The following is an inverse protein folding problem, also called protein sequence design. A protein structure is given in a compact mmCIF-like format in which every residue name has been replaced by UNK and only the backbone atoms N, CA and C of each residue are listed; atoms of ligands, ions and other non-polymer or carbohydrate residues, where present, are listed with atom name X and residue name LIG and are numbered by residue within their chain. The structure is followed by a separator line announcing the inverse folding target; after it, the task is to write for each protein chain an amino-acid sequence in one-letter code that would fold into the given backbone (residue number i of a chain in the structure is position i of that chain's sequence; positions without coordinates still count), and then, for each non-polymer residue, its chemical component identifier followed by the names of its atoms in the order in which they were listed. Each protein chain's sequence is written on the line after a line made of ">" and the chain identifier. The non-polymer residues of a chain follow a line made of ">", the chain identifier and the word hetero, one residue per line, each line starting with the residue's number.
data_IF_438274693709
#
_entry.id   IF_438274693709
#
_cell.length_a   1.000
_cell.length_b   1.000
_cell.length_c   1.000
_cell.angle_alpha   90.00
_cell.angle_beta   90.00
_cell.angle_gamma   90.00
#
_symmetry.space_group_name_H-M   'P 1'
#
loop_
_entity.id
_entity.type
_entity.pdbx_description
1 polymer ?
#
# COMPACT_ATOMS: atom_id res chain seq x y z
N UNK A 1 -5.08 -24.29 3.75
CA UNK A 1 -6.50 -24.85 4.20
C UNK A 1 -7.85 -24.83 3.54
N UNK A 2 -8.54 -25.83 3.63
CA UNK A 2 -9.82 -26.90 3.12
C UNK A 2 -10.90 -25.59 2.86
N UNK A 3 -11.60 -26.48 1.90
CA UNK A 3 -13.36 -25.68 1.71
C UNK A 3 -13.97 -25.57 3.05
N UNK A 4 -13.73 -26.46 3.66
CA UNK A 4 -14.83 -26.65 5.16
C UNK A 4 -13.97 -25.54 6.08
N UNK A 5 -13.01 -25.13 6.53
CA UNK A 5 -12.02 -24.36 7.26
C UNK A 5 -12.20 -23.26 6.45
N UNK A 6 -12.21 -22.77 5.63
CA UNK A 6 -12.43 -21.45 4.98
C UNK A 6 -14.04 -20.89 5.32
N UNK A 7 -15.08 -22.32 5.04
CA UNK A 7 -16.25 -21.86 5.19
C UNK A 7 -16.83 -21.99 6.85
N UNK A 8 -16.05 -22.28 8.15
CA UNK A 8 -16.05 -21.99 9.48
C UNK A 8 -15.43 -20.54 9.76
N UNK A 9 -14.40 -19.93 8.86
CA UNK A 9 -14.07 -18.79 9.13
C UNK A 9 -15.07 -17.68 8.78
N UNK A 10 -15.49 -18.06 7.46
CA UNK A 10 -16.73 -17.09 6.71
C UNK A 10 -17.86 -17.00 7.91
N UNK A 11 -18.11 -17.91 9.16
CA UNK A 11 -19.12 -18.50 9.49
C UNK A 11 -19.36 -17.47 10.60
N UNK A 12 -18.00 -17.15 10.82
CA UNK A 12 -17.50 -16.38 12.57
C UNK A 12 -19.22 -15.06 12.88
N UNK A 13 -19.33 -14.80 14.19
CA UNK A 13 -20.04 -13.38 13.84
C UNK A 13 -18.83 -12.08 13.89
N UNK A 14 -19.70 -12.09 12.64
CA UNK A 14 -18.70 -10.49 12.27
C UNK A 14 -18.97 -9.67 12.73
N UNK A 15 -19.55 -8.90 13.98
CA UNK A 15 -19.32 -8.34 14.89
C UNK A 15 -18.46 -8.48 16.13
N UNK A 16 -18.43 -10.08 16.60
CA UNK A 16 -17.63 -10.32 17.46
C UNK A 16 -16.02 -10.39 16.54
N UNK A 17 -16.19 -10.40 15.55
CA UNK A 17 -14.72 -9.82 15.03
C UNK A 17 -14.58 -8.59 14.63
N UNK A 18 -15.50 -7.86 14.81
CA UNK A 18 -15.08 -6.64 14.16
C UNK A 18 -14.53 -6.24 15.51
N UNK A 19 -15.22 -6.67 16.58
CA UNK A 19 -14.60 -6.22 18.12
C UNK A 19 -13.50 -6.25 18.39
N UNK A 20 -12.84 -7.79 18.28
CA UNK A 20 -11.33 -8.53 18.53
C UNK A 20 -10.75 -7.42 17.80
N UNK A 21 -11.44 -6.94 16.45
CA UNK A 21 -10.26 -6.08 15.29
C UNK A 21 -10.34 -4.78 15.98
N UNK A 22 -10.55 -4.35 17.23
CA UNK A 22 -10.61 -3.02 18.04
C UNK A 22 -11.92 -2.32 17.53
N UNK A 23 -12.84 -2.74 17.03
CA UNK A 23 -14.43 -1.73 16.85
C UNK A 23 -14.94 -2.08 17.74
N UNK A 24 -15.40 -0.81 18.10
CA UNK A 24 -16.48 -0.57 19.31
C UNK A 24 -18.17 -0.83 18.63
N UNK A 25 -18.68 -1.43 18.20
CA UNK A 25 -19.77 -2.01 17.68
C UNK A 25 -20.94 -1.44 19.23
N UNK A 26 -22.03 -0.76 18.34
CA UNK A 26 -23.30 -0.06 19.18
C UNK A 26 -24.53 -0.03 18.44
N UNK A 27 -25.23 -1.12 18.50
CA UNK A 27 -26.57 -1.33 17.87
C UNK A 27 -26.27 -1.68 16.25
N UNK A 28 -25.53 -2.55 16.15
CA UNK A 28 -24.96 -3.40 14.69
C UNK A 28 -24.55 -2.26 14.21
N UNK A 29 -23.81 -1.18 14.59
CA UNK A 29 -22.75 0.18 13.69
C UNK A 29 -21.82 0.04 14.36
N UNK A 30 -20.62 0.81 13.72
CA UNK A 30 -19.20 1.53 14.95
C UNK A 30 -18.72 2.39 13.78
N UNK A 31 -17.68 3.47 14.16
CA UNK A 31 -17.26 4.26 13.39
C UNK A 31 -16.50 3.11 12.63
N UNK A 32 -16.48 3.76 11.05
CA UNK A 32 -15.68 3.48 10.00
C UNK A 32 -14.33 3.22 9.92
N UNK A 33 -13.28 2.68 10.19
CA UNK A 33 -11.74 2.48 10.05
C UNK A 33 -11.72 3.20 8.93
N UNK A 34 -11.94 2.79 8.01
CA UNK A 34 -11.42 2.90 6.32
C UNK A 34 -11.86 4.43 6.00
N UNK A 35 -12.66 5.44 6.63
CA UNK A 35 -11.90 7.01 6.23
C UNK A 35 -12.65 7.19 7.33
N UNK A 36 -12.34 8.81 7.28
CA UNK A 36 -12.26 10.03 8.69
C UNK A 36 -13.73 9.80 9.21
N UNK A 37 -14.18 9.21 9.90
CA UNK A 37 -15.43 8.72 10.11
C UNK A 37 -16.34 9.32 11.85
N UNK A 38 -16.92 10.55 11.98
CA UNK A 38 -17.06 10.99 12.95
C UNK A 38 -18.40 10.58 13.65
N UNK A 39 -19.56 9.75 12.72
CA UNK A 39 -20.63 9.28 13.09
C UNK A 39 -21.03 7.53 12.09
N UNK A 40 -21.34 7.29 13.28
CA UNK A 40 -20.96 5.72 13.40
C UNK A 40 -21.88 5.19 11.63
N UNK A 41 -21.14 5.41 10.68
CA UNK A 41 -21.46 4.81 9.13
C UNK A 41 -21.73 3.72 8.79
N UNK A 42 -20.63 2.51 9.55
CA UNK A 42 -20.50 1.57 9.49
C UNK A 42 -21.36 0.25 9.85
N UNK A 43 -21.94 -0.23 9.30
CA UNK A 43 -23.20 -0.94 9.74
C UNK A 43 -23.05 -2.59 9.48
N UNK A 44 -23.05 -3.29 10.48
CA UNK A 44 -23.28 -5.00 10.39
C UNK A 44 -24.67 -5.46 9.92
N UNK A 45 -24.51 -6.66 9.01
CA UNK A 45 -25.81 -7.05 8.88
C UNK A 45 -25.63 -8.89 9.78
N UNK A 46 -26.34 -8.72 10.72
CA UNK A 46 -26.18 -9.91 11.17
C UNK A 46 -26.48 -11.41 10.49
N UNK A 47 -27.42 -11.00 9.77
CA UNK A 47 -28.56 -12.23 9.42
C UNK A 47 -27.33 -12.06 7.95
N UNK A 48 -26.70 -11.44 6.76
CA UNK A 48 -26.15 -11.71 5.65
C UNK A 48 -24.65 -12.24 6.14
N UNK A 49 -24.25 -11.68 7.63
CA UNK A 49 -22.54 -12.05 8.10
C UNK A 49 -21.66 -10.79 7.51
N UNK A 50 -22.56 -9.78 7.35
CA UNK A 50 -21.58 -8.95 6.37
C UNK A 50 -21.52 -7.46 6.48
N UNK A 51 -21.02 -6.44 6.27
CA UNK A 51 -20.41 -5.09 6.78
C UNK A 51 -20.63 -4.37 5.70
N UNK A 52 -21.37 -3.21 5.54
CA UNK A 52 -21.21 -2.01 4.66
C UNK A 52 -20.82 -0.85 5.16
N UNK A 53 -20.30 0.28 4.70
CA UNK A 53 -20.01 1.72 5.56
C UNK A 53 -21.38 2.61 4.44
N UNK A 54 -22.13 2.97 4.69
CA UNK A 54 -22.66 4.16 3.91
C UNK A 54 -21.98 5.44 3.60
N UNK A 55 -20.99 5.60 4.41
CA UNK A 55 -20.26 6.95 3.69
C UNK A 55 -19.29 6.61 2.71
N UNK A 56 -18.77 5.37 3.13
CA UNK A 56 -17.16 5.47 2.02
C UNK A 56 -17.44 4.15 0.87
N UNK A 57 -18.36 3.18 1.38
CA UNK A 57 -18.85 2.61 0.31
C UNK A 57 -18.41 1.15 0.94
N UNK A 58 -17.13 1.14 1.68
CA UNK A 58 -16.59 -0.36 1.89
C UNK A 58 -17.33 -1.35 2.41
N UNK A 59 -17.38 -2.39 1.40
CA UNK A 59 -18.36 -3.66 2.61
C UNK A 59 -17.90 -4.58 2.26
N UNK A 60 -18.24 -6.20 2.90
CA UNK A 60 -17.54 -6.98 2.56
C UNK A 60 -17.80 -8.24 3.58
N UNK A 61 -17.43 -9.55 3.77
CA UNK A 61 -17.77 -10.22 4.85
C UNK A 61 -16.98 -10.96 5.82
N UNK A 62 -16.76 -11.43 6.73
CA UNK A 62 -15.92 -11.40 7.57
C UNK A 62 -14.14 -11.61 7.44
N UNK A 63 -13.82 -12.07 6.30
CA UNK A 63 -12.68 -12.02 6.18
C UNK A 63 -12.39 -10.76 5.30
N UNK A 64 -12.81 -10.02 4.61
CA UNK A 64 -12.73 -9.19 3.92
C UNK A 64 -12.78 -8.10 5.07
N UNK A 65 -13.51 -7.94 5.93
CA UNK A 65 -13.04 -7.12 6.88
C UNK A 65 -12.06 -7.28 8.02
N UNK A 66 -11.59 -8.60 7.89
CA UNK A 66 -10.27 -9.02 8.66
C UNK A 66 -8.89 -8.42 7.76
N UNK A 67 -9.06 -8.98 6.58
CA UNK A 67 -8.23 -8.64 4.99
C UNK A 67 -8.33 -6.73 5.06
N UNK A 68 -9.18 -6.15 5.45
CA UNK A 68 -9.50 -4.74 5.19
C UNK A 68 -8.56 -3.90 6.45
N UNK A 69 -9.08 -4.06 8.01
CA UNK A 69 -8.89 -4.09 9.02
C UNK A 69 -6.84 -4.18 9.47
N UNK A 70 -6.70 -4.84 8.84
CA UNK A 70 -5.40 -5.60 9.36
C UNK A 70 -4.38 -5.39 8.57
N UNK A 71 -4.79 -4.90 7.21
CA UNK A 71 -4.16 -4.97 5.81
C UNK A 71 -2.74 -5.94 5.23
N UNK A 72 -3.81 -6.98 5.90
CA UNK A 72 -3.35 -8.83 5.47
C UNK A 72 -4.01 -9.06 4.25
N UNK A 73 -3.39 -9.82 3.54
CA UNK A 73 -3.64 -10.89 2.40
C UNK A 73 -5.33 -11.71 3.17
N UNK A 74 -5.43 -12.53 1.80
CA UNK A 74 -6.39 -13.63 2.29
C UNK A 74 -5.71 -14.66 3.60
N UNK A 75 -4.73 -15.24 2.67
CA UNK A 75 -4.43 -15.93 3.86
C UNK A 75 -3.30 -15.96 5.04
N UNK A 76 -2.96 -14.48 5.43
CA UNK A 76 -2.93 -14.08 6.50
C UNK A 76 -4.15 -13.56 7.64
N UNK A 77 -5.06 -12.96 6.73
CA UNK A 77 -6.49 -12.73 7.03
C UNK A 77 -7.03 -14.14 7.60
N UNK A 78 -6.88 -15.14 7.43
CA UNK A 78 -7.68 -16.49 7.80
C UNK A 78 -6.81 -17.55 8.47
N UNK A 79 -4.97 -16.87 8.66
CA UNK A 79 -4.43 -17.52 9.75
C UNK A 79 -4.72 -16.73 11.27
N UNK A 80 -4.81 -15.23 10.95
CA UNK A 80 -5.07 -14.52 12.02
C UNK A 80 -6.62 -14.62 12.49
N UNK A 81 -7.77 -15.37 12.35
CA UNK A 81 -9.22 -15.59 12.29
C UNK A 81 -9.14 -16.90 12.68
N UNK A 82 -8.56 -17.70 12.32
CA UNK A 82 -8.36 -18.97 12.71
C UNK A 82 -7.32 -19.14 14.01
N UNK A 83 -6.52 -18.58 14.22
CA UNK A 83 -5.40 -18.48 15.68
C UNK A 83 -6.02 -17.80 16.46
N UNK A 84 -6.91 -16.50 16.70
CA UNK A 84 -8.09 -16.28 17.35
C UNK A 84 -8.73 -16.45 17.97
N UNK A 85 -9.24 -17.76 17.33
CA UNK A 85 -10.59 -18.66 17.71
C UNK A 85 -10.37 -19.38 18.50
N UNK A 86 -9.95 -19.55 19.71
CA UNK A 86 -9.85 -20.27 21.06
C UNK A 86 -11.33 -21.22 20.91
N UNK A 87 -11.70 -21.97 19.51
CA UNK A 87 -13.01 -22.61 19.59
C UNK A 87 -12.40 -24.15 20.44
N UNK A 88 -12.44 -24.01 21.55
CA UNK A 88 -12.37 -25.92 22.06
C UNK A 88 -12.82 -27.13 21.27
N UNK A 89 -11.90 -27.23 20.09
CA UNK A 89 -12.52 -28.65 19.35
C UNK A 89 -11.65 -29.71 19.89
N UNK A 90 -12.22 -30.87 20.52
CA UNK A 90 -11.76 -31.94 21.07
C UNK A 90 -11.72 -32.54 20.27
N UNK A 91 -10.13 -32.83 19.83
CA UNK A 91 -9.38 -33.57 18.79
C UNK A 91 -9.89 -35.14 18.83
N UNK A 92 -11.10 -35.73 18.38
CA UNK A 92 -10.61 -37.05 17.90
C UNK A 92 -9.58 -37.50 17.11
N UNK A 93 -8.58 -38.23 17.73
CA UNK A 93 -7.63 -39.23 17.08
C UNK A 93 -8.34 -39.60 16.39
N UNK A 94 -7.87 -39.82 14.84
CA UNK A 94 -7.56 -40.30 14.08
C UNK A 94 -6.51 -40.53 13.30
N UNK A 95 -5.28 -41.27 13.48
CA UNK A 95 -4.25 -41.10 13.12
C UNK A 95 -4.50 -42.02 11.63
N UNK A 96 -3.46 -41.62 11.01
CA UNK A 96 -2.85 -42.27 9.59
C UNK A 96 -2.19 -40.21 8.98
N UNK A 97 -1.13 -40.43 8.58
CA UNK A 97 -0.41 -38.91 8.16
C UNK A 97 -0.64 -39.31 6.46
N UNK A 98 -1.72 -39.01 5.88
CA UNK A 98 -1.84 -38.88 4.22
C UNK A 98 -0.45 -37.53 4.05
N UNK A 99 0.61 -38.28 2.83
CA UNK A 99 1.26 -37.56 2.53
C UNK A 99 0.84 -35.91 2.49
N UNK A 100 1.40 -35.07 3.06
CA UNK A 100 1.55 -33.86 3.33
C UNK A 100 1.92 -33.27 1.70
N UNK A 101 1.00 -32.96 0.74
CA UNK A 101 1.23 -32.50 -0.50
C UNK A 101 1.80 -30.89 0.10
N UNK A 102 3.37 -31.00 0.04
CA UNK A 102 3.55 -29.57 0.52
C UNK A 102 3.06 -28.31 0.09
N UNK A 103 2.82 -27.27 0.51
CA UNK A 103 2.25 -26.38 0.52
C UNK A 103 2.91 -25.74 -0.82
N UNK A 104 1.87 -25.00 -1.77
CA UNK A 104 2.32 -24.37 -2.93
C UNK A 104 2.65 -23.16 -2.37
N UNK A 105 4.26 -23.38 -2.19
CA UNK A 105 4.69 -22.09 -2.09
C UNK A 105 4.20 -20.89 -2.96
N UNK A 106 3.87 -19.61 -2.35
CA UNK A 106 3.90 -18.87 -2.81
C UNK A 106 5.20 -17.84 -4.22
N UNK A 107 5.24 -18.96 -5.11
CA UNK A 107 6.38 -18.60 -5.75
C UNK A 107 7.02 -17.24 -5.44
N UNK A 108 8.33 -17.26 -5.91
CA UNK A 108 8.85 -15.79 -6.20
C UNK A 108 8.26 -15.22 -7.35
N UNK A 109 7.96 -13.72 -7.26
CA UNK A 109 7.85 -12.76 -7.93
C UNK A 109 8.67 -13.27 -9.42
N UNK A 110 7.66 -13.17 -10.61
CA UNK A 110 8.39 -13.69 -11.70
C UNK A 110 8.42 -12.45 -12.35
N UNK A 111 9.50 -11.59 -12.36
CA UNK A 111 9.68 -10.83 -12.90
C UNK A 111 9.92 -10.68 -14.64
N UNK A 112 10.19 -12.35 -15.27
CA UNK A 112 10.87 -11.81 -16.59
C UNK A 112 9.14 -12.11 -17.60
N UNK A 113 8.07 -11.92 -17.01
CA UNK A 113 6.76 -11.63 -17.39
C UNK A 113 6.32 -10.50 -17.69
N UNK A 114 6.71 -9.30 -16.59
CA UNK A 114 6.95 -8.12 -16.77
C UNK A 114 7.49 -6.99 -17.28
N UNK A 115 8.92 -7.59 -17.52
CA UNK A 115 10.12 -6.77 -17.91
C UNK A 115 9.94 -5.99 -19.40
N UNK A 116 9.25 -7.03 -20.56
CA UNK A 116 9.43 -6.47 -21.93
C UNK A 116 7.81 -4.80 -21.54
N UNK A 117 6.78 -4.81 -20.46
CA UNK A 117 6.24 -4.12 -20.76
C UNK A 117 6.80 -2.53 -20.37
N UNK A 118 7.79 -2.90 -19.33
CA UNK A 118 8.76 -2.09 -18.44
C UNK A 118 9.85 -1.44 -19.62
N UNK A 119 10.90 -1.83 -20.61
CA UNK A 119 11.69 -2.01 -21.95
C UNK A 119 11.07 -1.32 -22.82
N UNK A 120 9.87 -1.38 -22.92
CA UNK A 120 8.67 -0.27 -23.80
C UNK A 120 7.77 0.34 -22.95
N UNK A 121 7.44 0.79 -22.63
CA UNK A 121 6.61 1.30 -21.69
C UNK A 121 5.47 2.42 -22.70
N UNK A 122 4.14 1.65 -22.67
CA UNK A 122 2.64 2.53 -23.46
C UNK A 122 1.92 2.44 -23.05
N UNK A 123 1.44 3.64 -22.83
CA UNK A 123 0.13 4.31 -22.26
C UNK A 123 -1.05 4.64 -23.00
N UNK A 124 -2.35 3.56 -22.09
CA UNK A 124 -3.00 4.05 -23.22
C UNK A 124 -3.91 5.50 -22.93
N UNK A 125 -4.95 5.71 -23.44
CA UNK A 125 -5.73 6.96 -23.53
C UNK A 125 -5.86 7.02 -22.18
N UNK A 126 -6.48 6.33 -21.18
CA UNK A 126 -7.20 6.53 -19.95
C UNK A 126 -5.86 6.87 -18.83
N UNK A 127 -4.54 5.78 -19.08
CA UNK A 127 -3.30 6.25 -18.54
C UNK A 127 -3.11 7.82 -18.75
N UNK A 128 -2.84 8.19 -19.78
CA UNK A 128 -2.65 9.10 -20.37
C UNK A 128 -3.27 10.72 -19.81
N UNK A 129 -4.80 10.45 -20.08
CA UNK A 129 -5.74 11.21 -19.25
C UNK A 129 -5.38 11.16 -17.50
N UNK A 130 -4.92 9.82 -17.12
CA UNK A 130 -4.97 10.04 -15.54
C UNK A 130 -3.59 10.79 -15.44
N UNK A 131 -2.87 10.50 -15.96
CA UNK A 131 -0.96 10.85 -15.28
C UNK A 131 -1.06 12.55 -16.02
N UNK A 132 -1.37 12.56 -17.23
CA UNK A 132 -0.92 13.90 -17.92
C UNK A 132 -2.36 15.14 -18.01
N UNK A 133 -3.64 14.72 -17.72
CA UNK A 133 -4.45 15.56 -17.51
C UNK A 133 -5.08 16.01 -15.93
N UNK A 134 -5.26 14.69 -15.70
CA UNK A 134 -5.58 14.50 -13.99
C UNK A 134 -4.49 14.77 -12.89
N UNK A 135 -3.32 14.19 -12.88
CA UNK A 135 -2.48 14.24 -12.08
C UNK A 135 -1.43 15.41 -12.32
N UNK A 136 -1.19 16.41 -13.69
CA UNK A 136 -0.35 17.16 -14.39
C UNK A 136 1.02 16.30 -14.04
N UNK A 137 1.79 15.03 -14.73
CA UNK A 137 2.74 15.01 -14.48
C UNK A 137 3.76 15.60 -15.67
N UNK A 138 4.97 15.70 -14.77
CA UNK A 138 6.04 15.74 -16.08
C UNK A 138 6.32 14.22 -16.57
N UNK A 139 6.17 14.52 -18.49
CA UNK A 139 6.30 13.43 -19.04
C UNK A 139 8.14 12.57 -18.56
N UNK A 140 8.84 13.07 -18.00
CA UNK A 140 10.70 12.53 -17.53
C UNK A 140 9.73 12.07 -16.43
N UNK A 141 9.01 12.80 -15.56
CA UNK A 141 8.48 11.27 -14.09
C UNK A 141 8.22 10.02 -14.57
N UNK A 142 7.12 10.33 -15.47
CA UNK A 142 6.51 9.33 -16.09
C UNK A 142 7.56 7.95 -17.20
N UNK A 143 8.26 8.38 -17.90
CA UNK A 143 9.35 7.65 -18.23
C UNK A 143 10.66 7.14 -17.17
N UNK A 144 11.09 8.37 -16.41
CA UNK A 144 11.88 7.94 -14.87
C UNK A 144 11.10 6.30 -14.19
N UNK A 145 9.78 6.94 -13.93
CA UNK A 145 9.26 5.47 -13.48
C UNK A 145 8.88 4.72 -14.06
N UNK A 146 9.35 4.37 -15.75
CA UNK A 146 8.82 3.86 -16.23
C UNK A 146 7.30 2.94 -16.35
N UNK A 147 6.35 4.07 -16.32
CA UNK A 147 4.97 3.71 -15.92
C UNK A 147 4.36 3.62 -17.34
N UNK A 148 3.33 2.22 -17.12
CA UNK A 148 3.31 1.91 -18.51
C UNK A 148 1.72 1.03 -18.30
N UNK A 149 0.62 0.74 -19.29
CA UNK A 149 -0.89 0.50 -19.00
C UNK A 149 -0.73 -0.90 -19.94
N UNK A 150 -2.03 -1.49 -19.69
CA UNK A 150 -2.19 -2.89 -20.26
C UNK A 150 -3.90 -2.85 -20.01
N UNK A 151 -4.28 -3.39 -20.70
CA UNK A 151 -5.90 -4.11 -20.81
C UNK A 151 -6.02 -5.10 -20.12
N UNK A 152 -6.97 -5.56 -19.21
CA UNK A 152 -7.15 -7.17 -18.95
C UNK A 152 -8.47 -7.84 -19.81
N UNK A 153 -8.42 -9.12 -19.68
CA UNK A 153 -9.62 -9.90 -20.69
C UNK A 153 -10.61 -9.12 -20.80
N UNK A 154 -10.67 -8.54 -19.92
CA UNK A 154 -12.34 -7.71 -19.60
C UNK A 154 -12.48 -6.14 -20.18
N UNK A 155 -11.29 -6.30 -20.94
CA UNK A 155 -11.35 -4.78 -21.35
C UNK A 155 -10.68 -3.45 -20.42
N UNK A 156 -10.78 -4.07 -19.02
CA UNK A 156 -10.62 -2.98 -17.85
C UNK A 156 -8.89 -2.23 -18.16
N UNK A 157 -9.00 -0.84 -18.51
CA UNK A 157 -7.75 -0.32 -18.30
C UNK A 157 -7.60 -0.42 -16.64
N UNK A 158 -5.68 -0.70 -16.96
CA UNK A 158 -4.72 -0.75 -15.86
C UNK A 158 -3.44 -0.01 -15.89
N UNK A 159 -3.61 0.79 -15.06
CA UNK A 159 -1.78 1.48 -15.34
C UNK A 159 -1.07 0.46 -14.34
N UNK A 160 0.31 0.04 -14.84
CA UNK A 160 1.38 -0.96 -13.90
C UNK A 160 2.40 0.17 -13.28
N UNK A 161 2.99 -0.16 -12.49
CA UNK A 161 3.67 1.01 -11.45
C UNK A 161 4.79 0.00 -10.84
N UNK A 162 5.59 -0.49 -11.94
CA UNK A 162 6.98 -1.06 -11.26
C UNK A 162 7.52 -0.71 -9.87
N UNK A 163 8.07 -1.57 -9.22
CA UNK A 163 8.89 -1.59 -8.38
C UNK A 163 10.37 -1.98 -8.46
N UNK A 164 11.64 -1.41 -8.15
CA UNK A 164 12.66 -1.58 -8.32
C UNK A 164 13.52 -1.75 -7.36
N UNK A 165 14.39 -2.96 -6.55
CA UNK A 165 15.16 -2.66 -5.81
C UNK A 165 15.65 -1.71 -6.16
N UNK A 166 16.82 -1.43 -4.85
CA UNK A 166 18.05 -0.37 -5.14
C UNK A 166 19.04 -0.76 -6.13
N UNK A 167 19.30 -1.55 -7.21
CA UNK A 167 19.86 -2.30 -7.63
C UNK A 167 19.53 -1.85 -9.29
N UNK A 168 18.37 -1.86 -9.23
CA UNK A 168 17.08 -1.46 -10.29
C UNK A 168 16.62 -2.61 -11.03
N UNK A 169 16.65 -4.22 -10.17
CA UNK A 169 16.20 -5.33 -10.68
C UNK A 169 14.47 -4.91 -9.69
N UNK A 170 13.67 -5.62 -11.39
CA UNK A 170 12.13 -5.37 -11.01
C UNK A 170 12.00 -6.53 -9.75
N UNK A 171 11.29 -5.99 -8.90
CA UNK A 171 10.95 -6.54 -7.65
C UNK A 171 9.56 -6.69 -7.72
N UNK A 172 8.42 -6.23 -8.09
CA UNK A 172 6.99 -6.16 -7.91
C UNK A 172 6.45 -5.30 -8.66
N UNK A 173 4.71 -5.48 -9.25
CA UNK A 173 4.22 -4.30 -9.86
C UNK A 173 2.72 -4.47 -9.04
N UNK A 174 2.71 -3.13 -9.17
CA UNK A 174 1.35 -2.97 -8.53
C UNK A 174 0.51 -2.20 -9.60
N UNK A 175 -0.78 -2.95 -10.06
CA UNK A 175 -1.63 -2.46 -10.73
C UNK A 175 -2.88 -1.63 -10.37
N UNK A 176 -2.68 -0.26 -10.93
CA UNK A 176 -3.88 0.88 -10.29
C UNK A 176 -5.10 0.61 -11.24
N UNK A 177 -5.92 0.36 -11.00
CA UNK A 177 -6.97 0.70 -12.15
C UNK A 177 -7.56 1.91 -12.68
N UNK A 178 -7.70 2.36 -14.06
CA UNK A 178 -8.13 3.70 -14.19
C UNK A 178 -9.16 3.72 -14.46
N UNK A 179 -10.80 3.00 -14.29
CA UNK A 179 -12.05 3.44 -14.50
C UNK A 179 -12.50 3.74 -12.77
N UNK A 180 -12.57 5.28 -13.03
CA UNK A 180 -13.07 5.82 -12.22
C UNK A 180 -14.32 5.09 -10.96
N UNK A 181 -14.06 4.81 -9.29
CA UNK A 181 -14.70 4.07 -8.47
C UNK A 181 -14.47 2.61 -8.59
N UNK A 182 -14.22 1.98 -9.42
CA UNK A 182 -14.15 0.65 -9.99
C UNK A 182 -13.38 -0.23 -8.76
N UNK A 183 -13.92 -1.11 -8.01
CA UNK A 183 -12.88 -2.27 -7.77
C UNK A 183 -12.55 -3.33 -8.29
N UNK A 184 -11.53 -4.15 -7.78
CA UNK A 184 -10.54 -3.07 -6.57
C UNK A 184 -9.51 -2.30 -7.35
N UNK A 185 -9.51 -1.36 -6.38
CA UNK A 185 -8.62 0.50 -6.81
C UNK A 185 -7.46 -0.78 -7.33
N UNK A 186 -6.62 -1.22 -6.97
CA UNK A 186 -5.63 -1.81 -6.91
C UNK A 186 -5.20 -3.51 -7.07
N UNK A 187 -4.13 -4.17 -7.96
CA UNK A 187 -3.78 -5.73 -7.65
C UNK A 187 -2.24 -5.73 -7.72
N UNK A 188 -2.00 -6.68 -7.10
CA UNK A 188 -0.87 -6.99 -7.08
C UNK A 188 -0.48 -8.47 -7.63
N UNK A 189 0.59 -8.61 -8.75
CA UNK A 189 0.63 -10.15 -9.34
C UNK A 189 1.46 -10.40 -8.33
N UNK A 190 1.37 -12.16 -7.72
CA UNK A 190 1.58 -13.28 -6.76
C UNK A 190 3.09 -12.95 -6.66
N UNK A 191 3.62 -12.68 -5.83
CA UNK A 191 4.85 -12.53 -5.15
C UNK A 191 5.39 -11.45 -5.67
N UNK A 192 4.49 -9.96 -5.88
CA UNK A 192 5.15 -8.90 -5.96
C UNK A 192 5.50 -8.23 -4.48
N UNK A 193 7.19 -7.81 -4.44
CA UNK A 193 7.67 -6.62 -3.47
C UNK A 193 7.24 -5.59 -3.67
N UNK A 194 5.63 -4.70 -2.87
CA UNK A 194 6.17 -3.64 -3.14
C UNK A 194 5.95 -2.70 -1.83
N UNK A 195 7.14 -2.79 -1.46
CA UNK A 195 7.59 -2.13 -0.58
C UNK A 195 8.24 -0.54 -0.44
N UNK A 196 9.55 -0.32 -0.38
CA UNK A 196 9.41 1.18 -0.74
C UNK A 196 9.36 1.67 -2.14
N UNK A 197 8.89 2.88 -2.20
CA UNK A 197 8.71 2.78 -4.19
C UNK A 197 9.63 3.41 -4.42
N UNK A 198 10.75 3.71 -5.29
CA UNK A 198 11.47 4.44 -6.30
C UNK A 198 12.85 4.19 -5.98
N UNK A 199 13.20 3.52 -5.01
CA UNK A 199 14.79 3.04 -4.75
C UNK A 199 15.75 3.49 -5.24
N UNK A 200 15.35 2.71 -6.96
CA UNK A 200 16.78 3.64 -7.12
C UNK A 200 17.59 5.12 -7.24
N UNK A 201 16.55 6.23 -6.93
CA UNK A 201 16.91 6.96 -6.68
C UNK A 201 18.13 7.69 -5.75
N UNK A 202 17.84 6.73 -5.00
CA UNK A 202 19.11 6.62 -3.84
C UNK A 202 20.61 6.62 -4.09
N UNK A 203 20.56 6.02 -5.41
CA UNK A 203 21.64 5.95 -5.77
C UNK A 203 22.23 7.07 -6.80
N UNK A 204 21.66 8.01 -6.78
CA UNK A 204 21.87 9.26 -7.17
C UNK A 204 21.75 10.43 -6.36
N UNK A 205 21.78 10.18 -5.04
CA UNK A 205 22.25 11.08 -4.26
C UNK A 205 23.95 11.47 -3.47
N UNK A 206 24.05 12.74 -3.55
CA UNK A 206 25.13 13.29 -3.53
C UNK A 206 25.08 14.43 -1.93
N UNK A 207 26.24 14.18 -1.13
CA UNK A 207 25.96 14.92 0.27
C UNK A 207 25.17 16.20 0.13
N UNK A 208 24.12 16.75 0.96
CA UNK A 208 23.79 17.70 0.47
C UNK A 208 22.42 17.51 0.50
N UNK A 209 22.09 16.75 -0.59
CA UNK A 209 21.21 16.59 -0.99
C UNK A 209 20.10 16.55 -0.25
N UNK A 210 18.87 16.72 -0.56
CA UNK A 210 17.27 16.71 -0.12
C UNK A 210 16.45 15.36 -0.34
N UNK A 211 16.14 14.47 0.18
CA UNK A 211 15.34 13.37 0.04
C UNK A 211 13.81 13.14 0.21
N UNK A 212 13.28 13.33 -0.61
CA UNK A 212 11.64 13.72 0.04
C UNK A 212 10.94 12.27 0.33
N UNK A 213 10.49 11.73 1.40
CA UNK A 213 9.33 11.11 1.44
C UNK A 213 8.08 11.07 1.42
N UNK A 214 7.12 10.30 1.02
CA UNK A 214 5.66 10.64 0.45
C UNK A 214 5.43 9.00 1.05
N UNK A 215 3.70 9.44 0.72
CA UNK A 215 2.98 8.33 1.35
C UNK A 215 2.51 8.14 -0.21
N UNK A 216 2.28 6.56 -0.47
CA UNK A 216 2.38 5.85 -1.90
C UNK A 216 2.79 6.92 -3.24
N UNK A 217 2.82 6.12 -4.52
CA UNK A 217 3.36 6.24 -5.65
C UNK A 217 3.12 7.57 -6.33
N UNK A 218 1.84 8.06 -6.37
CA UNK A 218 1.04 9.10 -6.64
C UNK A 218 1.83 10.63 -5.88
N UNK A 219 1.74 10.60 -4.91
CA UNK A 219 3.19 11.62 -4.26
C UNK A 219 4.21 11.74 -4.20
N UNK A 220 4.70 10.82 -4.81
CA UNK A 220 6.26 10.79 -5.15
C UNK A 220 6.72 10.94 -6.65
N UNK A 221 5.57 10.88 -7.56
CA UNK A 221 5.51 11.78 -8.79
C UNK A 221 5.29 13.11 -8.67
N UNK A 222 4.47 13.40 -7.89
CA UNK A 222 4.50 14.56 -8.30
C UNK A 222 5.41 15.86 -7.39
N UNK A 223 5.98 15.03 -6.42
CA UNK A 223 7.05 15.25 -5.95
C UNK A 223 8.17 15.38 -6.74
N UNK A 224 8.64 14.16 -7.84
CA UNK A 224 10.00 13.98 -8.66
C UNK A 224 9.21 15.31 -9.77
N UNK A 225 8.04 15.72 -10.13
CA UNK A 225 7.80 16.59 -10.98
C UNK A 225 8.01 18.07 -10.77
N UNK A 226 8.54 18.27 -9.07
CA UNK A 226 8.65 19.29 -8.87
C UNK A 226 10.44 19.69 -8.92
N UNK A 227 11.05 17.96 -9.61
CA UNK A 227 12.36 18.63 -9.26
C UNK A 227 13.44 17.80 -8.39
N UNK A 228 12.71 17.39 -7.60
CA UNK A 228 12.58 16.83 -6.10
C UNK A 228 13.12 15.45 -6.23
N UNK A 229 14.14 14.78 -5.44
CA UNK A 229 14.32 13.59 -5.29
C UNK A 229 13.65 12.67 -3.92
N UNK A 230 12.59 12.18 -4.46
CA UNK A 230 11.65 11.42 -3.69
C UNK A 230 11.60 9.64 -3.58
N UNK A 231 10.93 9.43 -2.70
CA UNK A 231 10.46 8.27 -2.38
C UNK A 231 9.20 8.19 -1.71
N UNK A 232 8.50 6.78 -1.99
CA UNK A 232 7.05 6.60 -1.22
C UNK A 232 7.51 5.44 -0.39
N UNK A 233 6.57 5.65 0.79
CA UNK A 233 6.25 4.39 1.74
C UNK A 233 4.52 4.19 1.94
N UNK A 234 4.30 2.79 1.16
CA UNK A 234 3.14 2.49 0.47
C UNK A 234 2.00 3.00 1.70
N UNK A 235 2.16 2.51 3.35
CA UNK A 235 2.02 2.60 4.15
C UNK A 235 2.38 2.47 5.59
N UNK A 236 1.93 3.25 6.65
CA UNK A 236 2.93 3.62 7.80
C UNK A 236 3.07 1.56 8.54
N UNK A 237 2.20 0.78 8.11
CA UNK A 237 2.01 -0.71 8.52
C UNK A 237 2.92 -1.24 8.04
N UNK A 238 3.05 -1.29 6.82
CA UNK A 238 4.31 -2.11 5.74
C UNK A 238 5.79 -1.80 5.61
N UNK A 239 6.24 -0.47 6.66
CA UNK A 239 7.41 -0.56 7.35
C UNK A 239 8.13 -2.20 7.79
N UNK A 240 8.67 -2.57 6.90
CA UNK A 240 9.25 -3.75 7.51
C UNK A 240 10.56 -3.79 8.02
N UNK A 241 11.47 -4.57 8.92
CA UNK A 241 12.57 -4.63 9.44
C UNK A 241 13.74 -4.11 8.59
N UNK A 242 13.14 -5.00 7.66
CA UNK A 242 14.53 -5.00 6.51
C UNK A 242 13.96 -3.21 5.37
N UNK A 243 12.78 -2.79 5.53
CA UNK A 243 12.67 -1.28 4.93
C UNK A 243 13.69 -0.42 5.74
N UNK A 244 13.51 -0.30 7.34
CA UNK A 244 14.03 0.31 7.97
C UNK A 244 15.46 0.16 8.32
N UNK A 245 15.99 -1.05 7.72
CA UNK A 245 17.43 -1.02 7.80
C UNK A 245 17.84 -0.49 6.25
N UNK A 246 17.30 -0.60 5.29
CA UNK A 246 17.26 0.22 3.86
C UNK A 246 17.84 1.73 3.99
N UNK A 247 16.50 2.65 4.71
CA UNK A 247 16.33 3.52 5.06
C UNK A 247 17.85 4.15 5.92
N UNK A 248 18.09 3.13 6.66
CA UNK A 248 19.52 3.28 7.73
C UNK A 248 20.76 3.36 6.81
N UNK A 249 20.95 2.52 6.19
CA UNK A 249 21.57 2.46 5.22
C UNK A 249 21.73 2.99 3.82
N UNK A 250 20.77 3.99 3.63
CA UNK A 250 21.09 5.23 2.75
C UNK A 250 21.25 6.29 3.36
N UNK A 251 21.27 6.39 4.69
CA UNK A 251 22.13 7.24 5.60
C UNK A 251 23.56 6.75 5.88
N UNK A 252 24.19 5.92 5.78
CA UNK A 252 25.29 5.59 6.00
C UNK A 252 25.83 5.47 4.63
N UNK A 253 25.32 5.25 3.85
CA UNK A 253 25.80 5.08 2.35
C UNK A 253 26.32 6.56 1.78
N UNK A 254 26.21 7.73 2.32
CA UNK A 254 26.63 9.01 2.04
C UNK A 254 27.85 8.94 2.79
N UNK A 255 29.08 9.65 1.83
CA UNK A 255 30.66 9.31 2.47
C UNK A 255 30.85 9.73 3.62
N UNK A 256 31.29 9.22 4.55
CA UNK A 256 31.36 9.67 6.50
C UNK A 256 32.40 10.64 6.16
N UNK A 257 33.06 10.63 5.31
CA UNK A 257 34.74 11.20 4.71
C UNK A 257 34.46 12.85 5.00
N UNK A 258 35.15 13.49 6.29
CA UNK A 258 34.90 14.65 6.79
C UNK A 258 34.30 15.72 6.80
N UNK A 259 33.89 16.29 7.89
CA UNK A 259 32.47 17.57 7.74
C UNK A 259 31.88 17.28 6.92
N UNK A 260 31.45 16.25 6.46
CA UNK A 260 30.22 16.15 5.20
C UNK A 260 28.92 16.03 5.52
N UNK A 261 27.76 17.21 5.31
CA UNK A 261 26.37 16.80 5.75
C UNK A 261 25.81 15.76 4.97
N UNK A 262 25.39 14.71 5.19
CA UNK A 262 24.36 14.03 4.78
C UNK A 262 23.62 14.67 4.11
N UNK A 263 22.68 13.73 3.92
CA UNK A 263 21.49 14.02 3.07
C UNK A 263 20.46 14.42 3.70
N UNK A 264 19.82 15.79 3.61
CA UNK A 264 18.37 16.32 4.24
C UNK A 264 17.44 15.25 3.90
N UNK A 265 16.56 14.54 4.93
CA UNK A 265 15.33 14.22 5.26
C UNK A 265 14.08 14.73 5.12
N UNK A 266 12.98 14.97 4.34
CA UNK A 266 11.82 15.34 4.53
C UNK A 266 10.88 15.31 4.20
N UNK A 267 9.61 15.20 4.90
CA UNK A 267 8.25 14.55 4.28
C UNK A 267 7.30 15.50 4.69
N UNK A 268 6.32 15.75 4.28
CA UNK A 268 4.85 16.46 4.22
C UNK A 268 3.63 14.76 4.08
N UNK A 269 3.33 14.87 5.74
CA UNK A 269 3.03 13.71 5.78
C UNK A 269 0.86 14.08 5.67
N UNK A 270 0.91 12.95 5.05
CA UNK A 270 -0.74 13.06 4.67
C UNK A 270 -1.28 13.93 6.04
N UNK A 271 -2.47 14.24 5.69
CA UNK A 271 -3.29 15.44 6.92
C UNK A 271 -4.18 14.04 7.36
N UNK A 272 -3.85 13.49 7.72
CA UNK A 272 -4.86 12.31 8.48
C UNK A 272 -4.24 11.20 9.73
N UNK A 273 -4.79 10.98 10.17
CA UNK A 273 -4.17 10.40 11.50
C UNK A 273 -2.79 8.74 11.32
N UNK A 274 -3.37 8.19 10.35
CA UNK A 274 -1.87 7.28 9.44
C UNK A 274 -1.17 7.90 8.36
N UNK A 275 -0.99 9.20 7.95
CA UNK A 275 -0.16 9.98 7.78
C UNK A 275 0.99 10.20 8.99
N UNK A 276 0.20 10.54 9.93
CA UNK A 276 1.04 11.66 11.13
C UNK A 276 1.43 10.02 12.17
N UNK A 277 1.34 9.18 11.93
CA UNK A 277 1.48 7.91 12.39
C UNK A 277 3.11 7.56 12.13
N UNK A 278 2.75 7.83 10.58
CA UNK A 278 3.94 7.14 9.56
C UNK A 278 5.05 8.39 9.76
N UNK A 279 4.84 9.13 9.71
CA UNK A 279 5.86 10.71 10.07
C UNK A 279 7.23 9.86 11.54
N UNK A 280 5.82 9.85 12.62
CA UNK A 280 6.34 9.15 13.74
C UNK A 280 7.08 8.40 14.33
N UNK A 281 6.56 7.13 13.20
CA UNK A 281 7.36 6.07 13.44
C UNK A 281 8.54 5.99 11.85
N UNK A 282 8.86 7.22 11.11
CA UNK A 282 10.33 7.07 10.14
C UNK A 282 11.11 8.27 11.66
N UNK A 283 10.42 8.94 11.83
CA UNK A 283 11.28 10.02 12.70
C UNK A 283 12.00 9.16 13.86
N UNK A 284 11.51 8.17 14.41
CA UNK A 284 12.26 6.74 15.21
C UNK A 284 13.46 6.47 14.62
N UNK A 285 13.57 6.06 13.55
CA UNK A 285 14.65 5.65 12.59
C UNK A 285 15.34 7.04 11.76
N UNK A 286 15.01 7.80 11.55
CA UNK A 286 15.55 8.55 10.99
C UNK A 286 15.38 9.88 11.79
N UNK A 287 15.88 10.40 13.12
CA UNK A 287 15.85 11.71 13.98
C UNK A 287 16.09 12.98 13.45
N UNK A 288 16.43 12.96 12.54
CA UNK A 288 16.76 14.03 11.78
C UNK A 288 15.52 14.32 10.57
N UNK A 289 14.78 13.16 10.56
CA UNK A 289 13.25 13.68 9.27
C UNK A 289 13.07 15.04 9.84
N UNK A 290 12.86 16.27 8.57
CA UNK A 290 11.89 17.65 9.11
C UNK A 290 10.61 17.40 8.36
N UNK A 291 9.68 17.78 9.17
CA UNK A 291 8.48 17.61 8.85
C UNK A 291 7.85 18.70 8.30
N UNK A 292 7.09 18.69 7.21
CA UNK A 292 6.84 19.94 6.21
C UNK A 292 4.85 19.81 6.26
N UNK A 293 4.53 20.90 6.69
CA UNK A 293 2.88 20.93 6.81
C UNK A 293 2.48 21.41 5.58
N UNK A 294 1.57 20.57 5.36
CA UNK A 294 0.41 21.16 3.99
C UNK A 294 -0.30 21.66 4.98
N UNK A 295 -0.71 22.81 3.43
CA UNK A 295 -1.72 23.93 3.57
C UNK A 295 -3.12 22.96 4.06
N UNK A 296 -3.98 23.85 4.62
CA UNK A 296 -5.24 23.38 5.24
C UNK A 296 -6.51 22.56 4.38
N UNK A 297 -6.05 23.35 3.00
CA UNK A 297 -7.03 22.77 1.37
C UNK A 297 -6.65 21.65 0.80
N UNK A 298 -5.29 21.09 1.54
CA UNK A 298 -4.49 19.82 0.80
C UNK A 298 -4.56 18.80 1.83
N UNK A 299 -5.13 17.41 1.69
CA UNK A 299 -5.43 16.23 2.46
C UNK A 299 -4.06 15.74 2.24
N UNK A 300 -2.66 15.41 0.89
CA UNK A 300 -1.65 14.98 0.75
C UNK A 300 -0.75 15.69 -0.39
N UNK A 301 0.22 15.81 -0.68
CA UNK A 301 0.92 16.26 -1.75
C UNK A 301 1.05 16.34 -3.05
N UNK A 302 -0.03 15.34 -3.41
CA UNK A 302 -0.46 15.09 -4.81
C UNK A 302 -1.65 16.91 -4.94
N UNK A 303 -2.30 16.69 -3.83
CA UNK A 303 -3.33 17.92 -3.74
C UNK A 303 -2.14 18.95 -3.94
N UNK A 304 -1.67 19.25 -2.96
CA UNK A 304 -0.52 20.76 -2.73
C UNK A 304 -0.07 20.72 -4.08
N UNK A 305 0.16 19.77 -5.05
CA UNK A 305 0.77 19.89 -6.52
C UNK A 305 -0.06 20.49 -7.04
N UNK A 306 -0.99 20.10 -7.23
CA UNK A 306 -1.92 20.25 -8.23
C UNK A 306 -2.81 21.56 -8.09
N UNK A 307 -3.03 21.92 -6.71
CA UNK A 307 -3.30 23.66 -6.41
C UNK A 307 -2.58 24.78 -6.79
N UNK A 308 -1.27 24.42 -6.14
CA UNK A 308 -0.37 25.33 -5.69
C UNK A 308 1.38 25.38 -6.93
N UNK A 309 1.35 24.20 -7.13
CA UNK A 309 2.87 24.12 -7.71
C UNK A 309 2.58 23.99 -9.38
N UNK A 310 1.54 23.30 -9.77
CA UNK A 310 0.86 22.90 -11.41
C UNK A 310 -0.33 23.79 -11.32
N UNK A 311 -0.78 24.65 -11.04
CA UNK A 311 -2.25 25.57 -11.36
C UNK A 311 -2.61 24.89 -12.77
N UNK A 312 -3.68 25.09 -13.21
CA UNK A 312 -4.64 24.88 -14.76
C UNK A 312 -3.96 25.65 -15.40
#
# INVERSE_FOLDING_TARGET
>A
MNRIELQKLRDLPIEGVAERLGLQVVRHKALCPFHDDHHASLSFSVRRNTYHCFACGAHGGVIDLAMNLLHKDFREACRFLADSGNVNCQMSNVSTPLPLREGLEVGPFDASRYLRYFERPWLSPEARKFLFDERRLDERVVRWCRLTSWRDRRGVPWLQIPYYDREGKLVGVQNRNLVPGALPRFRFPQGSQCGIYNLPVLNLLTPGDDLWITEGASDCWAMLSTGRKAIAIPSATLLTKKDKELLLKGKALLPTGGAGRGAFFHMFPDRDLPGEQLFLQLQKVIPSLQHHQLPPSCKDFSDYYLQYLKPP
#
